data_IF_016825822605
#
_entry.id   IF_016825822605
#
_cell.length_a   1.000
_cell.length_b   1.000
_cell.length_c   1.000
_cell.angle_alpha   90.00
_cell.angle_beta   90.00
_cell.angle_gamma   90.00
#
_symmetry.space_group_name_H-M   'P 1'
#
loop_
_entity.id
_entity.type
_entity.pdbx_description
1 polymer ?
#
# COMPACT_ATOMS: atom_id res chain seq x y z
N UNK A 1 17.80 26.40 0.79
CA UNK A 1 18.32 26.93 -0.54
C UNK A 1 18.86 25.16 -1.21
N UNK A 2 18.26 25.26 -2.25
CA UNK A 2 18.96 24.37 -3.06
C UNK A 2 19.67 24.28 -3.32
N UNK A 3 21.26 23.70 -3.25
CA UNK A 3 22.17 23.80 -4.48
C UNK A 3 22.89 23.73 -5.55
N UNK A 4 22.90 24.69 -6.55
CA UNK A 4 23.11 24.63 -8.08
C UNK A 4 23.82 23.32 -8.41
N UNK A 5 24.75 22.65 -7.36
CA UNK A 5 25.55 21.57 -7.97
C UNK A 5 24.63 20.67 -7.71
N UNK A 6 23.20 20.58 -6.77
CA UNK A 6 22.76 19.43 -6.55
C UNK A 6 21.72 19.30 -7.76
N UNK A 7 21.39 20.27 -8.56
CA UNK A 7 20.57 20.47 -9.81
C UNK A 7 21.04 20.15 -11.09
N UNK A 8 22.61 20.36 -10.93
CA UNK A 8 23.26 20.23 -12.26
C UNK A 8 23.28 18.27 -12.03
N UNK A 9 23.52 18.08 -10.90
CA UNK A 9 23.49 16.43 -10.69
C UNK A 9 22.25 15.86 -11.04
N UNK A 10 21.22 16.31 -10.71
CA UNK A 10 19.79 15.78 -11.21
C UNK A 10 19.98 15.72 -12.60
N UNK A 11 20.22 16.97 -13.21
CA UNK A 11 20.05 16.64 -14.50
C UNK A 11 20.93 16.23 -15.60
N UNK A 12 22.33 15.76 -14.75
CA UNK A 12 22.90 15.06 -15.68
C UNK A 12 22.51 13.65 -15.45
N UNK A 13 21.84 12.90 -13.81
CA UNK A 13 21.48 12.22 -13.78
C UNK A 13 20.20 11.49 -14.99
N UNK A 14 19.15 12.74 -15.29
CA UNK A 14 18.53 12.10 -16.13
C UNK A 14 18.75 12.29 -17.75
N UNK A 15 19.52 12.97 -17.76
CA UNK A 15 20.10 12.67 -19.13
C UNK A 15 20.92 11.66 -19.69
N UNK A 16 21.50 10.85 -18.69
CA UNK A 16 22.40 9.37 -18.75
C UNK A 16 21.16 8.54 -18.72
N UNK A 17 19.86 8.59 -18.26
CA UNK A 17 18.81 7.81 -18.00
C UNK A 17 18.31 7.94 -19.39
N UNK A 18 17.50 8.78 -19.83
CA UNK A 18 17.38 9.04 -20.97
C UNK A 18 18.45 8.09 -22.29
N UNK A 19 19.56 8.53 -21.91
CA UNK A 19 19.87 8.29 -22.89
C UNK A 19 20.18 6.64 -22.86
N UNK A 20 20.55 5.56 -21.69
CA UNK A 20 20.09 4.41 -21.43
C UNK A 20 19.39 3.53 -21.88
N UNK A 21 17.19 4.32 -21.83
CA UNK A 21 16.66 3.81 -22.28
C UNK A 21 16.66 3.69 -23.62
N UNK A 22 17.04 5.09 -24.13
CA UNK A 22 17.05 4.88 -26.32
C UNK A 22 17.85 3.93 -26.49
N UNK A 23 19.27 3.31 -25.56
CA UNK A 23 19.78 2.11 -26.13
C UNK A 23 19.07 1.04 -25.74
N UNK A 24 18.52 0.37 -24.64
CA UNK A 24 17.73 -0.37 -24.17
C UNK A 24 16.50 -0.55 -25.27
N UNK A 25 15.63 0.42 -25.91
CA UNK A 25 14.66 0.06 -27.33
C UNK A 25 15.14 -0.30 -28.40
N UNK A 26 16.55 0.10 -28.14
CA UNK A 26 16.79 0.04 -29.93
C UNK A 26 17.69 -1.70 -30.00
N UNK A 27 17.89 -2.18 -28.50
CA UNK A 27 18.60 -3.46 -28.68
C UNK A 27 17.51 -4.09 -28.37
N UNK A 28 16.09 -4.25 -28.06
CA UNK A 28 15.01 -4.70 -28.23
C UNK A 28 14.20 -4.81 -29.59
N UNK A 29 15.03 -3.90 -29.84
CA UNK A 29 13.94 -4.08 -31.15
C UNK A 29 15.08 -4.81 -32.53
N UNK A 30 16.78 -5.11 -32.33
CA UNK A 30 17.27 -5.94 -32.96
C UNK A 30 17.20 -7.37 -32.58
N UNK A 31 17.18 -7.61 -31.40
CA UNK A 31 16.84 -8.71 -30.72
C UNK A 31 15.23 -9.42 -31.19
N UNK A 32 14.09 -8.32 -31.31
CA UNK A 32 13.02 -9.13 -32.13
C UNK A 32 12.75 -9.37 -34.01
N UNK A 33 14.07 -8.79 -34.25
CA UNK A 33 13.70 -8.62 -35.75
C UNK A 33 14.91 -10.03 -36.08
N UNK A 34 16.03 -10.02 -35.20
CA UNK A 34 16.68 -11.30 -35.33
C UNK A 34 16.13 -12.81 -34.95
N UNK A 35 15.00 -12.10 -34.18
CA UNK A 35 13.76 -13.89 -33.69
C UNK A 35 13.20 -13.74 -34.96
N UNK A 36 12.49 -13.06 -35.42
CA UNK A 36 11.73 -13.10 -36.67
C UNK A 36 12.06 -13.78 -38.35
N UNK A 37 13.55 -13.45 -37.97
CA UNK A 37 14.49 -13.99 -39.28
C UNK A 37 14.41 -15.50 -39.27
N UNK A 38 14.42 -15.82 -38.09
CA UNK A 38 14.78 -17.40 -37.21
C UNK A 38 13.57 -18.24 -37.58
N UNK A 39 12.22 -17.85 -37.36
CA UNK A 39 11.51 -18.97 -37.34
C UNK A 39 10.28 -18.56 -38.61
N UNK A 40 11.10 -18.89 -39.88
CA UNK A 40 10.34 -19.83 -40.96
C UNK A 40 10.47 -21.12 -40.56
N UNK A 41 9.23 -21.64 -40.61
CA UNK A 41 8.87 -23.00 -41.04
C UNK A 41 8.83 -23.74 -39.32
N UNK A 42 8.50 -23.40 -37.83
CA UNK A 42 7.48 -24.12 -37.66
C UNK A 42 6.56 -23.89 -36.74
N UNK A 43 5.48 -24.34 -37.02
CA UNK A 43 4.22 -23.86 -35.93
C UNK A 43 4.28 -24.00 -34.72
N UNK A 44 4.89 -24.95 -34.14
CA UNK A 44 5.19 -25.75 -32.77
C UNK A 44 5.70 -23.93 -32.15
N UNK A 45 6.94 -23.57 -32.42
CA UNK A 45 7.58 -22.71 -32.44
C UNK A 45 6.72 -21.25 -32.25
N UNK A 46 6.16 -20.79 -33.46
CA UNK A 46 5.38 -20.22 -33.52
C UNK A 46 4.32 -19.67 -32.05
N UNK A 47 4.18 -20.78 -31.50
CA UNK A 47 2.83 -20.65 -30.29
C UNK A 47 4.01 -20.79 -29.29
N UNK A 48 4.96 -21.07 -29.32
CA UNK A 48 5.55 -21.09 -27.94
C UNK A 48 6.27 -19.47 -28.31
N UNK A 49 6.72 -19.02 -29.13
CA UNK A 49 7.15 -17.69 -29.75
C UNK A 49 5.79 -16.53 -28.86
N UNK A 50 4.68 -16.73 -29.29
CA UNK A 50 4.02 -16.72 -29.32
C UNK A 50 3.10 -16.31 -27.79
N UNK A 51 3.41 -17.55 -27.17
CA UNK A 51 3.16 -17.05 -25.52
C UNK A 51 4.47 -16.52 -24.76
N UNK A 52 5.46 -16.75 -25.39
CA UNK A 52 6.47 -16.11 -24.53
C UNK A 52 6.28 -14.69 -25.30
N UNK A 53 6.33 -13.96 -26.00
CA UNK A 53 6.00 -12.69 -26.88
C UNK A 53 4.67 -12.10 -25.86
N UNK A 54 3.56 -12.61 -25.58
CA UNK A 54 2.32 -12.52 -24.86
C UNK A 54 3.14 -12.34 -23.21
N UNK A 55 3.50 -13.15 -22.80
CA UNK A 55 4.23 -12.73 -21.33
C UNK A 55 5.13 -11.59 -21.13
N UNK A 56 5.88 -11.14 -22.33
CA UNK A 56 6.87 -10.35 -22.07
C UNK A 56 5.82 -8.51 -22.61
N UNK A 57 4.79 -9.06 -23.18
CA UNK A 57 4.10 -7.21 -23.38
C UNK A 57 2.45 -7.33 -22.53
N UNK A 58 2.74 -8.67 -21.74
CA UNK A 58 1.85 -8.83 -20.66
C UNK A 58 2.69 -7.58 -19.53
N UNK A 59 4.17 -8.05 -19.66
CA UNK A 59 4.96 -7.41 -18.02
C UNK A 59 5.33 -5.64 -18.90
N UNK A 60 5.52 -5.52 -20.26
CA UNK A 60 4.95 -4.10 -20.75
C UNK A 60 4.04 -3.49 -20.83
N UNK A 61 2.97 -4.29 -20.65
CA UNK A 61 1.51 -3.84 -20.18
C UNK A 61 1.02 -3.52 -18.79
N UNK A 62 1.54 -4.20 -18.07
CA UNK A 62 1.44 -4.00 -16.71
C UNK A 62 2.66 -2.80 -16.11
N UNK A 63 3.84 -2.61 -16.77
CA UNK A 63 4.79 -1.82 -16.30
C UNK A 63 4.28 0.07 -17.18
N UNK A 64 3.31 -0.36 -17.91
CA UNK A 64 3.14 0.59 -18.77
C UNK A 64 1.71 1.43 -17.38
N UNK A 65 1.01 0.64 -16.93
CA UNK A 65 -0.35 1.03 -15.84
C UNK A 65 0.64 1.21 -14.50
N UNK A 66 1.59 0.83 -14.21
CA UNK A 66 2.01 0.86 -13.43
C UNK A 66 3.19 2.23 -13.19
N UNK A 67 3.14 2.95 -14.34
CA UNK A 67 3.79 4.00 -14.76
C UNK A 67 2.69 5.40 -14.84
N UNK A 68 1.42 4.95 -15.15
CA UNK A 68 0.12 5.80 -15.00
C UNK A 68 -0.02 6.10 -13.98
N UNK A 69 -0.49 4.65 -12.75
CA UNK A 69 -1.01 5.12 -12.15
C UNK A 69 -0.40 5.17 -10.68
N UNK A 70 1.10 5.54 -10.84
CA UNK A 70 1.82 5.77 -9.27
C UNK A 70 2.29 4.12 -9.01
N UNK A 71 3.22 4.14 -8.43
CA UNK A 71 3.80 2.65 -8.09
C UNK A 71 3.56 2.50 -6.67
N UNK A 72 2.25 2.25 -5.99
CA UNK A 72 1.92 2.20 -4.99
C UNK A 72 1.26 0.38 -5.16
N UNK A 73 2.69 -0.37 -4.85
CA UNK A 73 2.22 -1.50 -4.54
C UNK A 73 2.19 -1.76 -3.06
N UNK A 74 0.86 -2.70 -2.61
CA UNK A 74 0.92 -2.81 -1.08
C UNK A 74 2.04 -3.50 -0.18
N UNK A 75 2.60 -4.35 -1.35
CA UNK A 75 3.92 -4.77 -0.13
C UNK A 75 4.71 -4.10 -0.36
N UNK A 76 5.04 -3.24 -1.43
CA UNK A 76 6.17 -1.71 -0.70
C UNK A 76 5.66 -1.18 -0.22
N UNK A 77 4.52 -0.86 0.01
CA UNK A 77 3.54 0.07 0.90
C UNK A 77 3.55 -0.19 2.47
N UNK A 78 3.50 -1.11 2.61
CA UNK A 78 3.83 -2.30 3.94
C UNK A 78 4.98 -2.10 4.09
N UNK A 79 6.02 -2.13 3.59
CA UNK A 79 7.51 -2.61 3.90
C UNK A 79 7.82 -0.94 4.40
N UNK A 80 7.31 0.29 3.25
CA UNK A 80 7.57 1.56 3.63
C UNK A 80 7.39 1.78 5.09
N UNK A 81 5.80 1.29 4.97
CA UNK A 81 5.28 1.89 6.68
C UNK A 81 6.17 1.11 7.59
N UNK A 82 5.91 -0.57 7.77
CA UNK A 82 7.28 -1.16 8.61
C UNK A 82 8.38 -0.67 9.30
N UNK A 83 9.43 -0.18 7.81
CA UNK A 83 10.39 0.62 8.18
C UNK A 83 10.42 2.48 8.33
N UNK A 84 9.32 2.58 8.13
CA UNK A 84 9.12 4.04 9.12
C UNK A 84 9.14 3.74 10.49
N UNK A 85 8.09 3.35 11.06
CA UNK A 85 7.54 2.94 11.84
C UNK A 85 9.31 2.18 13.25
N UNK A 86 9.52 1.36 12.53
CA UNK A 86 10.69 1.06 13.20
C UNK A 86 11.84 1.78 13.51
N UNK A 87 12.34 2.55 12.28
CA UNK A 87 12.99 3.59 12.64
C UNK A 87 12.98 4.98 13.21
N UNK A 88 11.48 5.41 13.12
CA UNK A 88 10.87 6.36 13.89
C UNK A 88 10.94 5.81 15.46
N UNK A 89 10.72 4.41 16.06
CA UNK A 89 10.94 3.90 17.22
C UNK A 89 12.24 4.14 17.68
N UNK A 90 12.99 3.92 16.96
CA UNK A 90 14.36 3.56 16.90
C UNK A 90 14.98 4.99 17.20
N UNK A 91 14.58 6.27 16.42
CA UNK A 91 14.94 7.38 17.14
C UNK A 91 14.87 7.81 18.65
N UNK A 92 13.44 7.57 18.61
CA UNK A 92 13.28 7.75 20.08
C UNK A 92 13.55 7.49 21.02
N UNK A 93 13.87 5.90 20.90
CA UNK A 93 14.81 5.27 22.02
C UNK A 93 16.10 5.76 22.18
N UNK A 94 16.68 6.21 20.88
CA UNK A 94 17.70 6.85 21.22
C UNK A 94 18.43 8.34 21.54
N UNK A 95 16.83 8.72 21.76
CA UNK A 95 16.87 10.58 21.81
C UNK A 95 16.67 10.43 23.21
N UNK A 96 15.16 9.48 23.72
CA UNK A 96 14.84 9.70 25.12
C UNK A 96 14.68 8.82 26.27
N UNK A 97 15.10 7.22 25.47
CA UNK A 97 14.87 5.54 26.05
C UNK A 97 13.82 5.86 26.78
N UNK A 98 13.02 6.32 25.86
CA UNK A 98 11.52 5.66 25.75
C UNK A 98 10.64 4.57 24.56
N UNK A 99 9.90 4.16 24.78
CA UNK A 99 8.70 3.75 23.62
C UNK A 99 7.58 4.54 24.22
N UNK A 100 7.33 5.14 23.18
CA UNK A 100 5.77 5.73 23.52
C UNK A 100 4.36 4.70 23.18
N UNK A 101 3.95 4.56 24.51
CA UNK A 101 2.66 3.75 24.63
C UNK A 101 2.04 4.48 24.11
N UNK A 102 1.40 5.67 23.91
CA UNK A 102 0.19 6.42 23.56
C UNK A 102 -0.25 5.73 22.42
N UNK A 103 0.30 5.72 21.70
CA UNK A 103 0.28 5.44 20.36
C UNK A 103 -0.30 3.75 20.05
N UNK A 104 -0.11 2.98 21.07
CA UNK A 104 -0.10 1.81 20.84
C UNK A 104 -1.31 1.49 20.92
N UNK A 105 -1.98 0.45 19.90
CA UNK A 105 -3.57 -0.18 19.03
C UNK A 105 -4.01 1.15 19.57
N UNK A 106 -3.58 2.07 18.31
CA UNK A 106 -4.94 3.28 18.29
C UNK A 106 -4.95 3.12 17.24
N UNK A 107 -5.75 3.28 16.12
CA UNK A 107 -5.76 3.57 14.90
C UNK A 107 -6.42 5.20 14.47
N UNK A 108 -5.62 5.87 13.88
CA UNK A 108 -6.53 7.19 13.62
C UNK A 108 -7.47 7.12 12.36
N UNK A 109 -8.57 7.89 12.61
CA UNK A 109 -9.53 7.73 11.79
C UNK A 109 -9.86 8.85 11.20
N UNK A 110 -10.28 8.93 10.14
CA UNK A 110 -10.43 9.66 9.05
C UNK A 110 -11.20 10.90 9.49
N UNK A 111 -11.39 11.70 10.09
CA UNK A 111 -12.90 12.64 10.50
C UNK A 111 -13.04 12.59 11.72
N UNK A 112 -12.07 11.97 12.62
CA UNK A 112 -12.84 11.90 14.33
C UNK A 112 -11.89 12.11 14.94
N UNK A 113 -12.27 13.17 16.33
CA UNK A 113 -10.97 13.34 16.83
C UNK A 113 -10.65 12.55 17.49
N UNK A 114 -11.47 11.46 18.05
CA UNK A 114 -10.87 10.61 18.87
C UNK A 114 -10.30 9.01 17.74
N UNK A 115 -9.05 8.46 18.04
CA UNK A 115 -8.66 7.10 17.92
C UNK A 115 -9.44 6.66 18.07
N UNK A 116 -9.37 5.15 17.35
CA UNK A 116 -9.98 3.92 17.50
C UNK A 116 -8.74 3.02 18.22
N UNK A 117 -9.56 2.88 19.53
CA UNK A 117 -8.58 2.11 20.65
C UNK A 117 -9.12 0.55 20.55
N UNK A 118 -8.06 -0.10 19.93
CA UNK A 118 -8.38 -1.62 20.00
C UNK A 118 -8.05 -2.79 21.60
N UNK A 119 -8.89 -2.80 21.78
CA UNK A 119 -8.62 -3.43 23.11
C UNK A 119 -9.23 -5.15 23.15
N UNK A 120 -8.13 -6.00 23.62
CA UNK A 120 -8.57 -7.63 23.49
C UNK A 120 -10.02 -7.44 24.86
N UNK A 121 -10.43 -8.10 24.20
CA UNK A 121 -12.14 -8.62 24.73
C UNK A 121 -11.90 -9.57 25.82
N UNK A 122 -11.94 -8.78 27.12
CA UNK A 122 -11.89 -10.19 28.42
C UNK A 122 -13.25 -10.65 27.87
N UNK A 123 -13.06 -11.94 27.30
CA UNK A 123 -14.10 -12.98 27.58
C UNK A 123 -14.12 -13.66 28.92
N UNK A 124 -14.92 -12.95 29.81
CA UNK A 124 -15.07 -13.45 31.24
C UNK A 124 -15.63 -15.03 30.87
N UNK A 125 -15.23 -16.18 31.44
CA UNK A 125 -15.48 -17.62 31.72
C UNK A 125 -17.08 -17.44 31.52
N UNK A 126 -17.50 -18.00 31.49
CA UNK A 126 -19.23 -18.31 31.68
C UNK A 126 -18.80 -19.40 32.93
N UNK A 127 -18.83 -18.54 34.22
CA UNK A 127 -18.50 -19.09 35.86
C UNK A 127 -19.74 -17.93 35.88
N UNK A 128 -21.04 -19.53 36.03
CA UNK A 128 -22.03 -18.75 36.06
C UNK A 128 -23.02 -17.71 36.67
N UNK A 129 -23.94 -17.76 35.86
CA UNK A 129 -25.00 -16.21 36.18
C UNK A 129 -24.85 -15.66 37.43
N UNK A 130 -24.45 -14.97 38.01
CA UNK A 130 -24.95 -14.14 39.08
C UNK A 130 -26.61 -13.13 38.00
N UNK A 131 -27.63 -13.34 38.82
CA UNK A 131 -28.90 -12.68 37.43
C UNK A 131 -28.83 -11.18 37.44
N UNK A 132 -27.82 -10.50 37.68
CA UNK A 132 -28.03 -8.60 37.88
C UNK A 132 -26.91 -7.98 37.06
N UNK A 133 -25.95 -8.66 36.25
CA UNK A 133 -25.15 -8.06 35.73
C UNK A 133 -25.49 -8.04 34.03
N UNK A 134 -26.45 -7.16 33.62
CA UNK A 134 -26.52 -6.86 32.54
C UNK A 134 -25.85 -6.16 31.90
N UNK A 135 -24.74 -7.16 30.99
CA UNK A 135 -23.49 -6.57 30.07
C UNK A 135 -23.70 -5.11 29.82
N UNK A 136 -22.96 -4.25 30.78
CA UNK A 136 -23.04 -2.57 30.55
C UNK A 136 -22.24 -2.79 29.10
N UNK A 137 -21.88 -3.06 28.12
CA UNK A 137 -21.39 -3.31 26.50
C UNK A 137 -22.37 -3.20 26.14
N UNK A 138 -23.82 -4.39 26.22
CA UNK A 138 -25.14 -4.36 25.84
C UNK A 138 -25.80 -3.35 25.83
N UNK A 139 -25.81 -2.70 26.85
CA UNK A 139 -26.49 -1.28 27.34
C UNK A 139 -25.85 -0.18 26.92
N UNK A 140 -24.45 -0.22 26.52
CA UNK A 140 -24.10 0.97 25.91
C UNK A 140 -24.50 1.12 24.66
N UNK A 141 -24.59 -0.82 24.23
CA UNK A 141 -24.54 -0.23 22.84
C UNK A 141 -26.46 -0.08 22.12
N UNK A 142 -27.13 -0.69 23.35
CA UNK A 142 -28.89 -0.01 22.78
C UNK A 142 -28.51 1.41 22.55
N UNK A 143 -28.20 2.45 24.08
CA UNK A 143 -28.06 4.02 24.25
C UNK A 143 -27.09 4.31 22.05
N UNK A 144 -26.53 3.74 22.38
CA UNK A 144 -25.64 4.17 20.94
C UNK A 144 -26.34 4.08 19.56
N UNK A 145 -27.27 2.49 20.04
CA UNK A 145 -28.21 2.48 18.75
C UNK A 145 -29.06 3.27 18.41
N UNK A 146 -29.84 3.76 19.64
CA UNK A 146 -30.65 5.14 20.21
C UNK A 146 -30.52 6.61 19.63
N UNK A 147 -29.18 6.98 19.96
CA UNK A 147 -28.47 7.92 19.15
C UNK A 147 -28.37 7.99 17.67
N UNK A 148 -27.73 6.66 17.16
CA UNK A 148 -27.72 6.67 15.93
C UNK A 148 -29.44 6.54 14.96
N UNK A 149 -30.38 6.17 15.60
CA UNK A 149 -31.74 6.05 15.18
C UNK A 149 -32.22 7.83 15.18
N UNK A 150 -32.32 8.44 16.03
CA UNK A 150 -31.85 9.57 16.15
C UNK A 150 -31.66 10.91 15.17
N UNK A 151 -30.07 10.60 15.03
CA UNK A 151 -29.84 10.75 13.72
C UNK A 151 -30.31 10.70 12.46
N UNK A 152 -30.52 9.35 12.13
CA UNK A 152 -31.13 8.94 11.20
C UNK A 152 -32.44 9.74 10.68
N UNK A 153 -33.44 9.69 12.05
CA UNK A 153 -34.84 10.42 11.69
C UNK A 153 -34.90 12.06 11.20
N UNK A 154 -33.52 12.90 12.26
CA UNK A 154 -33.49 14.15 11.69
C UNK A 154 -33.21 14.59 10.36
N UNK A 155 -32.15 13.12 9.70
CA UNK A 155 -31.68 13.57 8.34
C UNK A 155 -32.13 12.87 7.44
N UNK A 156 -33.68 12.68 7.70
CA UNK A 156 -34.86 12.29 6.68
C UNK A 156 -35.63 13.40 7.05
N UNK A 157 -35.84 14.29 7.55
CA UNK A 157 -36.56 15.48 8.08
C UNK A 157 -36.52 16.99 7.60
N UNK A 158 -34.90 17.02 6.61
CA UNK A 158 -34.39 17.66 6.03
C UNK A 158 -34.31 17.53 4.38
#
# INVERSE_FOLDING_TARGET
MLHDVDAAIDLQRIKENKKAFKRKRRYNNVVAESVAEKTGTDEAAWKDAKFEQRLLTRDFREQKRNVVTGLHRAGVDAFMTAFAVVYQQRRTLMTENSVDLQYLNRIPLSAKDQPLHLRRRQIVPIAKKEENEEDAHLEAMKEINKQREHVKKNALNT
#
